data_IF_521861714330
#
_entry.id   IF_521861714330
#
_cell.length_a   1.000
_cell.length_b   1.000
_cell.length_c   1.000
_cell.angle_alpha   90.00
_cell.angle_beta   90.00
_cell.angle_gamma   90.00
#
_symmetry.space_group_name_H-M   'P 1'
#
loop_
_entity.id
_entity.type
_entity.pdbx_description
1 polymer ?
#
# COMPACT_ATOMS: atom_id res chain seq x y z
N UNK A 1 3.54 -4.17 -17.22
CA UNK A 1 3.46 -5.44 -17.95
C UNK A 1 2.91 -5.37 -19.33
N UNK A 2 3.41 -6.22 -20.31
CA UNK A 2 2.62 -6.42 -21.74
C UNK A 2 1.33 -6.52 -21.34
N UNK A 3 0.48 -5.59 -22.22
CA UNK A 3 -1.17 -5.88 -22.39
C UNK A 3 -1.52 -7.35 -22.16
N UNK A 4 -2.42 -8.32 -21.97
CA UNK A 4 -2.99 -9.62 -22.43
C UNK A 4 -2.87 -9.84 -23.94
N UNK A 5 -2.89 -9.14 -24.61
CA UNK A 5 -2.88 -9.13 -26.58
C UNK A 5 -1.78 -9.58 -26.43
N UNK A 6 -0.73 -9.10 -26.49
CA UNK A 6 1.11 -9.31 -26.27
C UNK A 6 1.23 -10.48 -25.40
N UNK A 7 0.50 -11.45 -24.59
CA UNK A 7 1.08 -12.22 -24.04
C UNK A 7 0.32 -13.34 -24.60
N UNK A 8 -0.42 -12.88 -25.13
CA UNK A 8 -1.18 -14.44 -25.66
C UNK A 8 -0.93 -14.79 -26.81
N UNK A 9 -0.31 -13.18 -27.49
CA UNK A 9 0.84 -13.60 -29.20
C UNK A 9 1.98 -14.04 -29.40
N UNK A 10 2.44 -13.97 -27.76
CA UNK A 10 4.23 -14.85 -27.72
C UNK A 10 3.03 -15.89 -27.17
N UNK A 11 2.23 -16.24 -26.49
CA UNK A 11 2.18 -17.75 -26.09
C UNK A 11 1.82 -18.57 -27.32
N UNK A 12 1.14 -18.31 -28.15
CA UNK A 12 0.55 -18.31 -29.59
C UNK A 12 1.81 -19.15 -30.55
N UNK A 13 2.58 -18.35 -30.41
CA UNK A 13 3.90 -18.56 -31.01
C UNK A 13 4.89 -19.69 -29.99
N UNK A 14 4.82 -19.37 -29.06
CA UNK A 14 5.37 -20.77 -28.23
C UNK A 14 4.76 -21.95 -28.48
N UNK A 15 3.51 -21.82 -28.50
CA UNK A 15 2.70 -23.50 -28.98
C UNK A 15 2.29 -23.55 -30.55
N UNK A 16 2.93 -22.93 -31.15
CA UNK A 16 2.60 -23.09 -32.14
C UNK A 16 3.09 -24.29 -33.11
N UNK A 17 2.66 -24.97 -33.80
CA UNK A 17 2.51 -26.34 -34.31
C UNK A 17 2.76 -27.75 -33.45
N UNK A 18 1.98 -27.60 -32.35
CA UNK A 18 1.79 -28.16 -31.03
C UNK A 18 0.04 -28.92 -32.08
N UNK A 19 -0.21 -29.77 -31.55
CA UNK A 19 -1.41 -30.53 -32.30
C UNK A 19 -2.15 -31.20 -31.30
N UNK A 20 -1.87 -32.03 -30.59
CA UNK A 20 -2.48 -32.78 -29.54
C UNK A 20 -2.95 -31.55 -28.62
N UNK A 21 -4.07 -32.07 -27.66
CA UNK A 21 -4.58 -31.31 -26.60
C UNK A 21 -3.80 -31.44 -25.70
N UNK A 22 -3.31 -32.48 -25.25
CA UNK A 22 -2.26 -32.61 -23.69
C UNK A 22 -1.21 -31.84 -24.23
N UNK A 23 -0.56 -31.75 -25.07
CA UNK A 23 0.80 -30.98 -25.35
C UNK A 23 0.44 -29.65 -25.73
N UNK A 24 -0.58 -29.04 -26.34
CA UNK A 24 -0.99 -27.66 -26.27
C UNK A 24 -1.40 -27.43 -24.43
N UNK A 25 -1.82 -27.88 -23.67
CA UNK A 25 -2.48 -27.73 -22.39
C UNK A 25 -0.86 -27.31 -21.44
N UNK A 26 -0.27 -28.50 -22.04
CA UNK A 26 1.20 -28.99 -20.82
C UNK A 26 2.33 -27.35 -21.67
N UNK A 27 2.08 -27.52 -23.18
CA UNK A 27 2.88 -26.19 -23.43
C UNK A 27 2.37 -24.62 -23.15
N UNK A 28 1.36 -24.35 -22.56
CA UNK A 28 0.56 -23.57 -22.09
C UNK A 28 1.20 -23.61 -20.92
N UNK A 29 1.37 -24.66 -20.10
CA UNK A 29 1.53 -24.73 -18.72
C UNK A 29 3.17 -24.49 -18.23
N UNK A 30 4.08 -25.07 -18.89
CA UNK A 30 5.44 -25.19 -19.16
C UNK A 30 5.57 -23.24 -19.59
N UNK A 31 5.11 -22.70 -20.51
CA UNK A 31 5.45 -21.48 -20.67
C UNK A 31 5.04 -20.58 -19.57
N UNK A 32 4.12 -20.58 -18.67
CA UNK A 32 3.71 -19.92 -17.65
C UNK A 32 4.52 -20.37 -16.84
N UNK A 33 4.76 -21.45 -16.31
CA UNK A 33 6.08 -21.59 -15.43
C UNK A 33 7.10 -21.54 -15.53
N UNK A 34 7.53 -21.64 -16.55
CA UNK A 34 8.95 -21.51 -17.24
C UNK A 34 9.72 -19.89 -17.34
N UNK A 35 11.13 -20.10 -16.56
CA UNK A 35 11.77 -18.61 -17.37
C UNK A 35 12.12 -18.51 -18.48
N UNK A 36 11.90 -18.81 -20.02
CA UNK A 36 12.00 -18.26 -21.04
C UNK A 36 10.53 -17.62 -21.81
N UNK A 37 9.34 -18.37 -20.53
CA UNK A 37 8.14 -17.96 -20.70
C UNK A 37 7.86 -16.46 -20.41
N UNK A 38 6.63 -16.54 -19.99
CA UNK A 38 5.86 -15.40 -18.67
C UNK A 38 6.98 -14.72 -18.12
N UNK A 39 7.96 -15.34 -17.57
CA UNK A 39 8.93 -14.31 -16.90
C UNK A 39 9.68 -13.50 -17.42
N UNK A 40 10.05 -13.99 -18.62
CA UNK A 40 11.08 -13.14 -19.32
C UNK A 40 10.44 -12.06 -20.17
N UNK A 41 8.99 -12.33 -20.15
CA UNK A 41 8.04 -10.74 -20.30
C UNK A 41 7.85 -10.04 -19.24
N UNK A 42 8.17 -10.31 -18.31
CA UNK A 42 7.85 -9.49 -16.46
C UNK A 42 8.49 -8.62 -16.62
N UNK A 43 7.71 -7.46 -16.60
CA UNK A 43 8.56 -6.30 -16.24
C UNK A 43 8.21 -5.37 -15.43
N UNK A 44 7.31 -6.36 -14.14
CA UNK A 44 7.05 -5.57 -13.04
C UNK A 44 8.46 -5.42 -11.97
N UNK A 45 8.29 -5.28 -10.93
CA UNK A 45 9.51 -5.43 -9.71
C UNK A 45 9.64 -6.60 -9.35
N UNK A 46 10.51 -6.56 -7.98
CA UNK A 46 10.64 -7.61 -7.18
C UNK A 46 9.85 -7.35 -6.15
N UNK A 47 9.22 -8.18 -5.50
CA UNK A 47 8.25 -7.93 -4.19
C UNK A 47 9.10 -6.98 -3.43
N UNK A 48 8.55 -6.17 -2.71
CA UNK A 48 8.73 -5.15 -1.91
C UNK A 48 8.93 -6.12 -0.70
N UNK A 49 10.44 -6.21 0.12
CA UNK A 49 10.54 -6.56 0.81
C UNK A 49 11.26 -5.32 2.51
N UNK A 50 10.84 -5.55 3.42
CA UNK A 50 11.21 -4.47 4.60
C UNK A 50 10.97 -3.36 4.51
N UNK A 51 9.58 -3.07 3.77
CA UNK A 51 9.14 -2.03 4.57
C UNK A 51 9.06 -1.45 6.23
N UNK A 52 9.62 -0.16 6.42
CA UNK A 52 9.88 0.05 7.83
C UNK A 52 8.57 0.19 7.88
N UNK A 53 7.79 -0.19 9.34
CA UNK A 53 6.61 0.20 9.44
C UNK A 53 6.50 0.93 10.98
N UNK A 54 7.58 0.87 11.51
CA UNK A 54 7.71 1.16 13.13
C UNK A 54 9.43 0.85 13.53
N UNK A 55 9.80 1.34 14.29
CA UNK A 55 10.92 1.56 15.07
C UNK A 55 10.96 -0.12 15.56
N UNK A 56 12.19 -0.53 14.58
CA UNK A 56 12.22 -2.44 15.02
C UNK A 56 11.35 -3.16 13.86
N UNK A 57 10.50 -2.69 13.55
CA UNK A 57 9.11 -3.36 12.97
C UNK A 57 9.39 -3.19 11.46
N UNK A 58 9.51 -4.38 10.67
CA UNK A 58 9.35 -4.39 8.98
C UNK A 58 8.52 -5.14 8.30
N UNK A 59 7.67 -4.72 7.40
CA UNK A 59 6.73 -5.24 6.44
C UNK A 59 7.04 -5.90 5.70
N UNK A 60 6.50 -7.09 4.90
CA UNK A 60 6.95 -7.67 3.68
C UNK A 60 6.23 -7.77 2.66
N UNK A 61 5.85 -7.68 1.36
CA UNK A 61 5.04 -7.83 0.58
C UNK A 61 5.88 -8.33 -0.64
N UNK A 62 6.22 -9.47 -0.37
CA UNK A 62 6.75 -10.44 -1.06
C UNK A 62 6.27 -10.71 -3.08
N UNK A 63 5.11 -10.61 -2.63
CA UNK A 63 3.90 -10.85 -3.70
C UNK A 63 4.26 -9.99 -4.86
N UNK A 64 4.65 -11.01 -6.47
CA UNK A 64 4.69 -10.71 -7.87
C UNK A 64 3.65 -11.34 -8.10
N UNK A 65 3.49 -10.71 -9.95
CA UNK A 65 2.54 -11.40 -10.83
C UNK A 65 3.66 -12.52 -11.31
N UNK A 66 4.75 -13.40 -10.61
CA UNK A 66 5.27 -14.64 -11.02
C UNK A 66 5.27 -15.47 -9.60
N UNK A 67 4.33 -15.54 -8.92
CA UNK A 67 3.97 -16.38 -7.68
C UNK A 67 3.10 -17.55 -8.19
N UNK A 68 3.60 -18.45 -8.00
CA UNK A 68 2.85 -19.84 -8.80
C UNK A 68 1.48 -19.73 -9.13
N UNK A 69 0.56 -19.37 -7.22
CA UNK A 69 -0.88 -19.66 -8.13
C UNK A 69 -1.41 -18.55 -9.03
N UNK A 70 -0.59 -17.32 -9.24
CA UNK A 70 -0.78 -16.43 -9.88
C UNK A 70 -0.86 -17.19 -11.62
N UNK A 71 0.42 -17.20 -11.74
CA UNK A 71 1.23 -17.90 -13.09
C UNK A 71 -0.01 -18.87 -13.40
N UNK A 72 -0.19 -20.44 -12.10
CA UNK A 72 -1.36 -21.18 -12.70
C UNK A 72 -2.49 -20.95 -12.89
N UNK A 73 -2.71 -19.97 -12.47
CA UNK A 73 -4.49 -18.94 -12.77
C UNK A 73 -4.31 -18.59 -13.57
N UNK A 74 -3.19 -17.79 -14.74
CA UNK A 74 -3.18 -17.03 -16.00
C UNK A 74 -3.03 -18.29 -16.68
N UNK A 75 -2.39 -19.54 -16.60
CA UNK A 75 -2.73 -20.45 -17.49
C UNK A 75 -3.84 -21.07 -17.63
N UNK A 76 -4.76 -21.34 -17.05
CA UNK A 76 -6.13 -21.94 -17.15
C UNK A 76 -7.08 -20.74 -17.84
N UNK A 77 -6.49 -19.35 -17.45
CA UNK A 77 -7.10 -18.37 -18.34
C UNK A 77 -6.94 -18.38 -19.57
N UNK A 78 -5.36 -18.48 -19.88
CA UNK A 78 -5.26 -18.47 -21.02
C UNK A 78 -5.40 -19.54 -21.98
N UNK A 79 -5.80 -20.94 -21.97
CA UNK A 79 -6.15 -21.82 -22.70
C UNK A 79 -7.55 -21.66 -22.55
N UNK A 80 -8.61 -20.70 -21.55
CA UNK A 80 -9.55 -20.41 -22.28
C UNK A 80 -9.97 -19.25 -23.03
N UNK A 81 -8.76 -18.01 -22.97
CA UNK A 81 -8.80 -16.86 -24.24
C UNK A 81 -8.11 -17.10 -25.46
N UNK A 82 -7.45 -18.35 -25.54
CA UNK A 82 -6.89 -19.45 -26.47
C UNK A 82 -7.77 -20.20 -27.77
N UNK A 83 -8.99 -20.44 -26.76
CA UNK A 83 -10.04 -21.25 -27.58
C UNK A 83 -11.60 -19.68 -28.47
N UNK A 84 -11.59 -18.40 -27.54
CA UNK A 84 -12.14 -17.70 -27.73
C UNK A 84 -11.82 -16.73 -29.34
N UNK A 85 -10.06 -17.12 -29.10
CA UNK A 85 -9.44 -16.22 -30.28
C UNK A 85 -8.95 -17.28 -31.44
N UNK A 86 -10.08 -19.09 -31.81
CA UNK A 86 -9.91 -19.22 -32.50
C UNK A 86 -9.24 -21.09 -32.58
N UNK A 87 -8.28 -20.91 -31.16
CA UNK A 87 -7.12 -22.41 -31.45
C UNK A 87 -8.38 -23.48 -31.29
N UNK A 88 -7.47 -24.41 -32.42
CA UNK A 88 -8.15 -25.68 -32.54
C UNK A 88 -9.75 -25.57 -33.36
N UNK A 89 -9.92 -24.43 -34.21
CA UNK A 89 -11.23 -23.63 -34.61
C UNK A 89 -11.30 -25.37 -35.65
N UNK A 90 -12.69 -25.59 -36.31
CA UNK A 90 -13.22 -27.03 -36.68
C UNK A 90 -13.16 -28.21 -36.48
N UNK A 91 -12.36 -28.25 -35.11
CA UNK A 91 -11.86 -29.43 -34.18
C UNK A 91 -13.16 -29.18 -32.54
N UNK A 92 -14.15 -29.89 -32.81
CA UNK A 92 -14.94 -29.51 -31.68
C UNK A 92 -14.65 -29.94 -30.58
N UNK A 93 -14.45 -31.50 -30.49
CA UNK A 93 -13.44 -32.51 -29.10
C UNK A 93 -12.83 -31.78 -28.88
N UNK A 94 -11.49 -31.43 -29.40
CA UNK A 94 -10.15 -30.54 -29.10
C UNK A 94 -10.81 -29.25 -28.15
N UNK A 95 -11.05 -28.56 -28.73
CA UNK A 95 -11.90 -27.32 -28.13
C UNK A 95 -12.72 -28.24 -26.45
N UNK A 96 -13.23 -28.62 -26.86
CA UNK A 96 -14.06 -29.13 -25.52
C UNK A 96 -12.95 -29.68 -24.62
N UNK A 97 -12.55 -30.75 -24.61
CA UNK A 97 -11.00 -30.95 -24.30
C UNK A 97 -10.04 -30.26 -23.87
N UNK A 98 -9.77 -29.28 -23.89
CA UNK A 98 -8.64 -28.29 -23.67
C UNK A 98 -9.79 -27.01 -22.87
N UNK A 99 -11.16 -26.64 -23.41
CA UNK A 99 -12.15 -26.31 -22.18
C UNK A 99 -12.01 -26.73 -20.81
N UNK A 100 -12.14 -28.19 -20.76
CA UNK A 100 -11.95 -29.00 -19.84
C UNK A 100 -10.65 -28.87 -18.91
N UNK A 101 -9.59 -28.81 -19.55
CA UNK A 101 -8.47 -28.72 -18.62
C UNK A 101 -7.65 -27.48 -18.42
N UNK A 102 -8.55 -26.20 -18.83
CA UNK A 102 -9.23 -24.97 -18.40
C UNK A 102 -9.58 -24.59 -17.22
N UNK A 103 -10.70 -25.35 -17.11
CA UNK A 103 -11.06 -25.68 -15.97
C UNK A 103 -10.63 -26.45 -14.61
N UNK A 104 -10.27 -27.40 -14.97
CA UNK A 104 -9.17 -28.20 -13.83
C UNK A 104 -8.08 -27.48 -13.17
N UNK A 105 -7.19 -26.45 -14.53
CA UNK A 105 -6.27 -25.96 -14.01
C UNK A 105 -6.59 -25.00 -13.11
N UNK A 106 -8.31 -24.20 -13.40
CA UNK A 106 -8.36 -23.23 -12.65
C UNK A 106 -9.02 -23.75 -11.45
N UNK A 107 -9.17 -24.67 -11.89
CA UNK A 107 -9.91 -25.25 -9.79
C UNK A 107 -8.87 -25.81 -9.02
N UNK A 108 -7.69 -26.59 -9.50
CA UNK A 108 -6.58 -27.07 -9.08
C UNK A 108 -5.56 -25.69 -8.14
N UNK A 109 -5.89 -24.39 -9.23
CA UNK A 109 -5.32 -23.39 -8.33
C UNK A 109 -6.06 -22.89 -7.36
N UNK A 110 -7.27 -23.01 -6.70
CA UNK A 110 -8.06 -22.37 -5.87
C UNK A 110 -7.30 -22.41 -4.29
N UNK A 111 -7.27 -23.67 -4.30
CA UNK A 111 -5.97 -23.65 -2.75
C UNK A 111 -5.03 -22.87 -2.57
N UNK A 112 -4.10 -22.69 -3.37
CA UNK A 112 -2.88 -22.07 -3.64
C UNK A 112 -3.52 -20.25 -3.59
N UNK A 113 -4.77 -19.90 -4.47
CA UNK A 113 -5.33 -18.69 -4.08
C UNK A 113 -5.26 -18.40 -2.90
N UNK A 114 -6.32 -18.71 -2.42
CA UNK A 114 -6.65 -18.75 -1.10
C UNK A 114 -6.05 -18.53 -0.06
N UNK A 115 -4.92 -19.79 -0.13
CA UNK A 115 -3.43 -19.65 0.37
C UNK A 115 -3.05 -17.83 0.53
N UNK A 116 -2.71 -17.67 -0.97
CA UNK A 116 -1.94 -16.19 -1.15
C UNK A 116 -2.81 -15.38 -0.72
N UNK A 117 -4.16 -15.22 -0.84
CA UNK A 117 -5.14 -14.20 -0.22
C UNK A 117 -5.10 -14.19 1.27
N UNK A 118 -4.51 -15.60 1.86
CA UNK A 118 -4.63 -15.49 3.30
C UNK A 118 -3.42 -14.46 3.66
N UNK A 119 -2.25 -15.17 3.14
CA UNK A 119 -1.05 -14.56 3.40
C UNK A 119 -0.65 -13.11 3.02
N UNK A 120 -1.60 -12.20 1.95
CA UNK A 120 -2.10 -10.99 1.50
C UNK A 120 -2.55 -10.55 3.15
N UNK A 121 -3.96 -11.28 3.25
CA UNK A 121 -4.69 -10.56 4.56
C UNK A 121 -3.89 -10.61 5.94
N UNK A 122 -2.33 -11.42 6.42
CA UNK A 122 -2.00 -10.99 7.09
C UNK A 122 -0.96 -9.91 7.56
N UNK A 123 -0.40 -9.49 6.07
CA UNK A 123 0.23 -8.75 6.19
C UNK A 123 -0.70 -7.30 5.82
N UNK A 124 -1.69 -7.16 5.60
CA UNK A 124 -2.88 -5.89 5.61
C UNK A 124 -3.21 -5.73 7.18
N UNK A 125 -3.70 -6.79 7.75
CA UNK A 125 -3.51 -6.60 9.12
C UNK A 125 -2.05 -6.18 9.73
N UNK A 126 -1.29 -6.51 9.90
CA UNK A 126 0.04 -6.06 10.87
C UNK A 126 0.01 -4.71 9.69
N UNK A 127 -0.04 -4.22 8.89
CA UNK A 127 0.17 -3.02 8.25
C UNK A 127 -0.90 -2.15 9.11
N UNK A 128 -2.24 -2.67 9.25
CA UNK A 128 -3.29 -2.04 9.93
C UNK A 128 -3.06 -1.27 11.33
N UNK A 129 -2.60 -2.42 11.94
CA UNK A 129 -2.13 -2.45 13.47
C UNK A 129 -0.67 -1.56 13.75
N UNK A 130 -0.17 -1.30 12.95
CA UNK A 130 0.97 -0.70 12.71
C UNK A 130 0.73 0.86 12.45
N UNK A 131 -0.70 1.29 11.70
CA UNK A 131 -0.89 2.54 11.71
C UNK A 131 -2.05 2.71 12.65
N UNK A 132 -2.47 1.96 13.06
CA UNK A 132 -2.86 2.56 14.68
C UNK A 132 -2.22 2.60 15.16
N UNK A 133 -1.27 2.22 15.79
CA UNK A 133 -0.33 2.13 16.92
C UNK A 133 0.57 4.10 16.34
N UNK A 134 1.19 3.93 15.03
CA UNK A 134 1.57 5.29 14.89
C UNK A 134 0.82 5.89 14.92
N UNK A 135 -0.62 6.33 15.10
CA UNK A 135 -1.30 7.20 14.10
C UNK A 135 -1.58 7.61 16.23
N UNK A 136 -1.85 6.95 17.57
CA UNK A 136 -2.29 7.08 18.67
C UNK A 136 -0.52 7.90 18.89
N UNK A 137 0.48 7.16 18.84
CA UNK A 137 1.93 7.77 18.97
C UNK A 137 1.98 9.14 18.81
N UNK A 138 1.68 9.24 17.38
CA UNK A 138 1.49 10.80 16.64
C UNK A 138 0.50 12.02 17.75
N UNK A 139 -0.58 11.32 18.13
CA UNK A 139 -1.54 12.02 18.92
C UNK A 139 -0.98 12.22 19.89
N UNK A 140 -0.53 11.21 21.21
CA UNK A 140 0.45 11.22 22.28
C UNK A 140 1.13 12.32 22.40
N UNK A 141 2.46 11.97 21.51
CA UNK A 141 3.52 13.05 21.04
C UNK A 141 3.17 15.03 20.75
N UNK A 142 1.85 14.54 19.86
CA UNK A 142 1.06 16.14 20.06
C UNK A 142 0.53 16.95 20.71
N UNK A 143 -0.10 16.23 22.45
CA UNK A 143 -0.43 16.27 23.40
C UNK A 143 0.84 16.61 24.38
N UNK A 144 2.16 15.85 24.39
CA UNK A 144 2.95 16.07 24.98
C UNK A 144 3.97 17.63 24.36
N UNK A 145 3.60 17.76 23.34
CA UNK A 145 4.60 18.79 22.62
C UNK A 145 3.58 20.41 23.00
N UNK A 146 2.01 20.06 22.83
CA UNK A 146 1.02 21.30 23.30
C UNK A 146 1.49 21.71 24.48
N UNK A 147 1.59 20.95 25.43
CA UNK A 147 1.72 20.70 26.74
C UNK A 147 2.89 21.13 27.01
N UNK A 148 4.46 21.27 26.50
CA UNK A 148 5.46 21.90 26.93
C UNK A 148 5.91 22.85 25.77
N UNK A 149 4.52 23.76 25.35
CA UNK A 149 4.96 24.89 24.11
C UNK A 149 3.46 26.25 24.77
N UNK A 150 2.75 25.44 25.24
CA UNK A 150 1.10 26.08 25.46
C UNK A 150 2.10 26.98 26.79
N UNK A 151 1.77 28.25 26.90
CA UNK A 151 1.93 28.89 28.17
C UNK A 151 0.22 28.54 28.83
N UNK A 152 0.36 28.38 30.14
CA UNK A 152 -0.45 28.38 30.71
C UNK A 152 -1.60 29.12 30.70
N UNK A 153 -2.84 29.66 30.49
CA UNK A 153 -3.38 30.52 29.81
C UNK A 153 -3.96 31.27 31.07
N UNK A 154 -3.99 30.12 32.46
CA UNK A 154 -4.25 31.29 33.66
C UNK A 154 -2.75 31.86 34.16
N UNK A 155 -1.48 31.32 33.91
CA UNK A 155 -0.19 32.16 34.47
C UNK A 155 -0.32 33.30 33.50
N UNK A 156 -0.45 33.31 32.44
CA UNK A 156 -0.31 33.97 31.68
C UNK A 156 -1.51 35.48 31.81
N UNK A 157 -2.73 35.44 32.52
CA UNK A 157 -3.67 36.25 32.40
C UNK A 157 -3.34 36.80 33.97
N UNK A 158 -2.95 36.22 35.12
CA UNK A 158 -2.45 36.24 36.45
C UNK A 158 -1.07 37.55 36.49
N UNK A 159 0.15 37.12 35.15
CA UNK A 159 0.87 37.96 35.07
C UNK A 159 0.47 39.22 34.32
N UNK A 160 -0.17 39.02 33.79
CA UNK A 160 -1.01 40.36 32.77
C UNK A 160 -1.76 41.55 33.53
N UNK A 161 -2.47 40.53 34.55
CA UNK A 161 -3.02 41.31 35.62
C UNK A 161 -2.19 42.16 36.58
N UNK A 162 -0.80 41.74 36.71
CA UNK A 162 0.00 41.67 37.94
C UNK A 162 1.12 42.74 37.19
N UNK A 163 1.15 43.00 35.93
CA UNK A 163 1.62 43.80 34.94
C UNK A 163 0.87 45.23 34.97
N UNK A 164 -0.39 45.09 34.97
CA UNK A 164 -1.31 46.16 34.92
C UNK A 164 -1.55 46.93 36.42
N UNK A 165 -2.00 46.20 36.97
CA UNK A 165 -1.58 46.51 38.38
C UNK A 165 -0.18 47.70 38.99
N UNK A 166 0.97 47.37 38.25
CA UNK A 166 2.08 47.72 38.34
C UNK A 166 2.33 49.28 37.56
N UNK A 167 1.68 49.16 36.33
CA UNK A 167 1.64 50.18 35.18
C UNK A 167 0.40 51.32 36.28
N UNK A 168 -0.38 50.72 36.74
CA UNK A 168 -1.18 51.92 37.45
C UNK A 168 -0.72 52.61 38.55
N UNK A 169 0.33 51.82 39.02
CA UNK A 169 0.93 52.05 40.51
C UNK A 169 2.00 53.30 39.84
N UNK A 170 2.54 52.77 38.95
CA UNK A 170 3.86 53.55 38.31
C UNK A 170 3.11 54.90 37.63
N UNK A 171 2.12 54.99 37.04
CA UNK A 171 1.10 56.54 36.57
C UNK A 171 0.58 56.69 37.95
N UNK A 172 0.14 56.66 39.28
CA UNK A 172 -0.36 57.29 40.25
C UNK A 172 1.12 58.29 40.55
N UNK A 173 2.24 57.14 40.83
CA UNK A 173 3.01 57.83 41.29
C UNK A 173 3.58 59.21 40.43
N UNK A 174 4.06 59.09 39.35
CA UNK A 174 4.19 60.07 38.31
C UNK A 174 3.35 60.94 38.34
N UNK A 175 2.09 60.95 38.50
CA UNK A 175 0.91 62.17 38.77
C UNK A 175 1.42 62.83 39.66
N UNK A 176 1.38 61.82 40.95
CA UNK A 176 2.15 62.78 42.11
C UNK A 176 3.20 63.49 42.16
N UNK A 177 4.34 62.88 41.44
CA UNK A 177 5.64 63.89 41.43
C UNK A 177 5.36 64.75 40.75
N UNK A 178 4.47 64.72 39.58
CA UNK A 178 4.44 65.77 38.84
C UNK A 178 3.47 66.91 39.59
N UNK A 179 2.61 66.51 40.05
CA UNK A 179 2.14 67.32 41.26
C UNK A 179 2.61 68.58 41.77
N UNK A 180 3.38 67.73 43.26
CA UNK A 180 4.76 67.68 43.92
C UNK A 180 5.68 68.70 42.91
N UNK A 181 5.76 68.56 41.82
CA UNK A 181 7.04 69.41 41.36
C UNK A 181 6.42 70.63 40.84
N UNK A 182 5.17 70.94 40.54
CA UNK A 182 4.52 72.18 40.03
C UNK A 182 3.81 72.78 41.69
N UNK A 183 3.71 72.26 42.59
CA UNK A 183 3.34 73.03 44.11
C UNK A 183 4.98 73.58 44.38
N UNK A 184 6.22 73.00 44.14
CA UNK A 184 7.34 73.36 44.32
C UNK A 184 8.06 74.36 43.53
N UNK A 185 7.23 74.79 42.81
CA UNK A 185 7.58 75.74 42.11
C UNK A 185 7.17 77.21 41.80
N UNK A 186 5.69 76.75 42.38
CA UNK A 186 4.76 78.06 42.44
C UNK A 186 4.74 78.88 44.06
N UNK A 187 5.72 78.81 44.87
CA UNK A 187 6.37 79.11 45.52
C UNK A 187 7.65 80.15 46.09
#
# INVERSE_FOLDING_TARGET
>A
MPNAGTLLTALETAIAGLAAVDDISNGIDDWFNGTAGYEALYTGGQGRAGLTVAPGETASLPFTALDPAIRTTLAGLAKAALLDRGLLTGDHASRSALALRAGETLFSSSEARTVLAGRIGTVEQQLFQAQSRNSAEKSALALTRNSLTEADPYEATVRLKDLESRLDAFYTITARLSQLSLTGYLR
#
